data_IF_801755463749
#
_entry.id   IF_801755463749
#
_cell.length_a   1.000
_cell.length_b   1.000
_cell.length_c   1.000
_cell.angle_alpha   90.00
_cell.angle_beta   90.00
_cell.angle_gamma   90.00
#
_symmetry.space_group_name_H-M   'P 1'
#
loop_
_entity.id
_entity.type
_entity.pdbx_description
1 polymer ?
#
# COMPACT_ATOMS: atom_id res chain seq x y z
N UNK A 1 59.02 -44.61 20.42
CA UNK A 1 59.60 -42.82 20.44
C UNK A 1 58.70 -42.50 20.57
N UNK A 2 58.05 -41.55 21.56
CA UNK A 2 58.30 -40.14 21.76
C UNK A 2 57.81 -38.86 20.74
N UNK A 3 57.53 -38.28 21.50
CA UNK A 3 56.71 -36.81 21.85
C UNK A 3 55.50 -36.38 20.58
N UNK A 4 54.52 -35.23 20.58
CA UNK A 4 54.07 -34.56 21.81
C UNK A 4 53.54 -33.76 20.92
N UNK A 5 52.68 -32.61 21.86
CA UNK A 5 52.36 -31.09 21.54
C UNK A 5 51.22 -30.67 20.99
N UNK A 6 50.56 -30.33 20.88
CA UNK A 6 49.94 -28.93 21.37
C UNK A 6 48.25 -28.96 21.12
N UNK A 7 47.41 -29.31 22.56
CA UNK A 7 46.20 -28.50 23.10
C UNK A 7 45.95 -26.80 22.37
N UNK A 8 44.84 -26.69 22.41
CA UNK A 8 44.03 -25.22 22.75
C UNK A 8 42.75 -25.44 23.61
N UNK A 9 42.90 -25.28 24.72
CA UNK A 9 41.99 -24.96 25.82
C UNK A 9 41.94 -23.35 26.07
N UNK A 10 41.09 -22.87 25.46
CA UNK A 10 41.56 -21.53 26.36
C UNK A 10 40.66 -20.60 25.74
N UNK A 11 38.68 -20.38 25.86
CA UNK A 11 38.13 -19.60 25.67
C UNK A 11 37.65 -18.58 27.27
N UNK A 12 38.36 -17.80 27.72
CA UNK A 12 37.58 -16.96 29.03
C UNK A 12 36.50 -16.13 28.47
N UNK A 13 35.04 -16.29 28.85
CA UNK A 13 34.21 -14.87 29.05
C UNK A 13 34.27 -13.91 29.39
N UNK A 14 34.67 -12.79 28.38
CA UNK A 14 35.03 -11.58 28.54
C UNK A 14 33.86 -10.81 29.05
N UNK A 15 33.33 -10.14 30.54
CA UNK A 15 32.52 -9.29 30.82
C UNK A 15 32.50 -7.86 30.10
N UNK A 16 31.19 -7.63 29.92
CA UNK A 16 31.08 -6.46 29.36
C UNK A 16 31.45 -4.96 29.84
N UNK A 17 32.55 -4.96 29.25
CA UNK A 17 33.50 -3.20 29.50
C UNK A 17 32.76 -2.35 29.59
N UNK A 18 33.18 -1.21 29.99
CA UNK A 18 32.57 0.22 30.71
C UNK A 18 31.98 0.73 28.42
N UNK A 19 32.51 0.31 27.59
CA UNK A 19 32.46 1.02 26.87
C UNK A 19 31.00 0.26 26.29
N UNK A 20 30.72 -0.83 26.26
CA UNK A 20 29.61 -1.34 25.99
C UNK A 20 28.19 -0.74 26.51
N UNK A 21 28.43 -0.17 27.96
CA UNK A 21 27.19 0.40 28.73
C UNK A 21 26.83 2.08 27.73
N UNK A 22 27.72 2.89 27.45
CA UNK A 22 27.64 3.73 27.14
C UNK A 22 27.42 3.87 25.77
N UNK A 23 27.69 2.78 24.65
CA UNK A 23 26.96 2.26 23.31
C UNK A 23 25.84 2.12 23.58
N UNK A 24 25.10 1.37 24.33
CA UNK A 24 23.91 0.90 25.03
C UNK A 24 22.83 2.52 25.40
N UNK A 25 23.74 3.00 25.93
CA UNK A 25 23.23 4.35 26.80
C UNK A 25 23.17 5.37 25.33
N UNK A 26 23.87 5.36 24.69
CA UNK A 26 23.64 6.33 23.47
C UNK A 26 22.74 5.51 22.56
N UNK A 27 22.90 4.60 22.22
CA UNK A 27 21.52 3.99 21.21
C UNK A 27 19.79 4.17 21.71
N UNK A 28 20.19 3.76 23.21
CA UNK A 28 18.78 4.06 23.72
C UNK A 28 18.49 5.73 23.91
N UNK A 29 19.46 6.82 23.45
CA UNK A 29 18.92 8.01 23.31
C UNK A 29 18.66 8.35 21.94
N UNK A 30 19.36 7.82 21.33
CA UNK A 30 18.85 8.46 20.02
C UNK A 30 17.71 7.30 18.96
N UNK A 31 17.33 6.59 20.32
CA UNK A 31 15.86 5.67 20.01
C UNK A 31 14.67 6.21 20.45
N UNK A 32 14.93 6.73 21.27
CA UNK A 32 13.57 7.72 22.34
C UNK A 32 13.09 8.48 21.18
N UNK A 33 13.32 9.38 20.29
CA UNK A 33 12.97 9.89 19.66
C UNK A 33 12.12 9.15 18.44
N UNK A 34 12.64 8.45 17.76
CA UNK A 34 11.99 7.47 16.60
C UNK A 34 10.53 6.55 17.15
N UNK A 35 10.44 6.75 18.51
CA UNK A 35 9.07 6.06 19.13
C UNK A 35 8.58 7.29 19.03
N UNK A 36 8.63 8.60 19.44
CA UNK A 36 7.93 10.04 19.20
C UNK A 36 7.03 10.10 17.89
N UNK A 37 7.54 9.21 16.81
CA UNK A 37 6.90 10.00 15.74
C UNK A 37 6.08 8.75 15.43
N UNK A 38 5.80 7.77 15.63
CA UNK A 38 4.59 6.54 15.75
C UNK A 38 3.32 6.97 16.92
N UNK A 39 2.93 7.95 16.83
CA UNK A 39 1.59 8.38 18.07
C UNK A 39 0.88 7.50 19.09
N UNK A 40 1.36 7.93 20.28
CA UNK A 40 0.60 7.71 21.30
C UNK A 40 1.27 7.78 22.56
N UNK A 41 2.39 7.28 22.59
CA UNK A 41 3.16 7.76 23.63
C UNK A 41 3.57 9.12 23.63
N UNK A 42 3.78 9.83 23.14
CA UNK A 42 4.40 11.32 23.60
C UNK A 42 2.90 12.05 23.76
N UNK A 43 1.55 11.65 23.11
CA UNK A 43 0.96 12.50 23.37
C UNK A 43 0.08 12.21 24.62
N UNK A 44 0.42 10.61 25.52
CA UNK A 44 -0.43 10.64 26.47
C UNK A 44 0.62 10.93 27.76
N UNK A 45 2.00 10.95 27.68
CA UNK A 45 2.71 11.75 28.02
C UNK A 45 2.78 13.29 28.58
N UNK A 46 2.31 13.72 27.63
CA UNK A 46 1.94 15.19 27.29
C UNK A 46 1.01 15.26 27.84
N UNK A 47 -0.23 14.33 27.73
CA UNK A 47 -1.83 15.27 28.68
C UNK A 47 -1.82 14.95 29.77
N UNK A 48 -0.64 13.63 30.06
CA UNK A 48 -0.57 13.52 31.93
C UNK A 48 0.14 14.55 32.44
N UNK A 49 0.88 14.98 31.57
CA UNK A 49 1.76 16.30 32.31
C UNK A 49 1.25 17.21 32.22
N UNK A 50 -0.13 17.30 31.73
CA UNK A 50 -1.22 18.74 31.85
C UNK A 50 -0.53 19.55 30.65
N UNK A 51 -0.10 19.16 29.79
CA UNK A 51 0.93 20.13 28.28
C UNK A 51 -0.56 18.85 27.07
N UNK A 52 -1.29 19.41 26.49
CA UNK A 52 -2.35 19.00 25.06
C UNK A 52 -3.82 19.16 25.84
N UNK A 53 -4.01 18.68 24.89
CA UNK A 53 -5.97 18.56 24.98
C UNK A 53 -6.45 17.59 25.81
N UNK A 54 -7.09 17.91 26.59
CA UNK A 54 -7.82 17.22 27.71
C UNK A 54 -8.38 16.00 27.04
N UNK A 55 -8.50 14.91 27.67
CA UNK A 55 -8.89 13.90 27.14
C UNK A 55 -10.47 13.70 28.11
N UNK A 56 -11.24 14.42 26.83
CA UNK A 56 -12.82 14.46 27.28
C UNK A 56 -13.48 13.53 26.98
N UNK A 57 -14.50 12.98 27.83
CA UNK A 57 -15.22 11.64 27.67
C UNK A 57 -15.78 11.83 26.64
N UNK A 58 -16.10 11.05 25.73
CA UNK A 58 -17.46 11.09 24.66
C UNK A 58 -18.12 11.11 25.51
N UNK A 59 -19.18 11.73 24.49
CA UNK A 59 -20.99 12.00 25.02
C UNK A 59 -21.11 10.72 24.79
N UNK A 60 -22.76 10.38 25.62
CA UNK A 60 -22.43 9.01 25.43
C UNK A 60 -23.54 8.37 24.48
N UNK A 61 -24.08 9.31 23.45
CA UNK A 61 -24.58 8.48 22.51
C UNK A 61 -23.36 7.73 21.56
N UNK A 62 -22.31 8.72 21.36
CA UNK A 62 -20.75 7.73 20.55
C UNK A 62 -20.31 6.68 21.13
N UNK A 63 -20.50 6.68 22.84
CA UNK A 63 -19.61 5.31 23.62
C UNK A 63 -20.80 4.55 22.85
N UNK A 64 -22.33 4.51 22.84
CA UNK A 64 -23.35 3.03 22.61
C UNK A 64 -23.17 3.43 21.33
N UNK A 65 -23.33 4.31 20.16
CA UNK A 65 -23.38 4.17 18.80
C UNK A 65 -22.10 3.52 17.87
N UNK A 66 -21.11 3.58 18.63
CA UNK A 66 -19.73 2.99 18.63
C UNK A 66 -20.15 1.66 18.92
N UNK A 67 -19.42 0.57 18.21
CA UNK A 67 -19.26 -0.95 18.34
C UNK A 67 -18.32 -0.84 18.85
N UNK A 68 -18.14 -1.30 20.42
CA UNK A 68 -16.87 -1.63 21.37
C UNK A 68 -15.80 -2.64 20.48
N UNK A 69 -16.55 -3.59 19.74
CA UNK A 69 -15.76 -4.61 18.46
C UNK A 69 -14.54 -3.88 17.49
N UNK A 70 -13.99 -4.58 17.60
CA UNK A 70 -13.20 -4.27 16.05
C UNK A 70 -13.84 -4.21 14.71
N UNK A 71 -13.84 -3.16 14.13
CA UNK A 71 -14.78 -2.79 13.21
C UNK A 71 -14.26 -3.35 11.88
N UNK A 72 -15.58 -4.66 11.62
CA UNK A 72 -15.68 -5.45 10.49
C UNK A 72 -15.78 -5.11 9.24
N UNK A 73 -15.10 -4.03 8.98
CA UNK A 73 -15.04 -3.20 7.97
C UNK A 73 -13.65 -2.31 7.73
N UNK A 74 -13.05 -2.56 6.70
CA UNK A 74 -11.70 -1.74 6.81
C UNK A 74 -11.56 -0.06 7.07
N UNK A 75 -10.62 -0.08 7.48
CA UNK A 75 -10.53 1.71 7.42
C UNK A 75 -10.08 2.56 6.64
N UNK A 76 -10.15 3.48 6.49
CA UNK A 76 -10.18 4.37 5.60
C UNK A 76 -8.61 4.60 5.21
N UNK A 77 -8.24 4.79 4.23
CA UNK A 77 -6.81 4.81 4.21
C UNK A 77 -5.49 3.57 4.45
N UNK A 78 -6.36 1.80 4.53
CA UNK A 78 -5.91 0.96 4.70
C UNK A 78 -6.02 0.04 3.95
N UNK A 79 -4.71 0.06 2.69
CA UNK A 79 -5.11 -0.50 1.60
C UNK A 79 -5.20 -2.29 1.88
N UNK A 80 -6.30 -2.52 0.84
CA UNK A 80 -6.56 -4.14 0.48
C UNK A 80 -5.64 -4.87 0.87
N UNK A 81 -5.24 -6.13 1.47
CA UNK A 81 -4.20 -7.07 1.27
C UNK A 81 -4.29 -7.30 -0.17
N UNK A 82 -3.11 -7.39 -0.49
CA UNK A 82 -2.79 -7.36 -1.99
C UNK A 82 -3.24 -8.69 -2.53
N UNK A 83 -4.02 -8.26 -3.39
CA UNK A 83 -4.23 -9.93 -4.41
C UNK A 83 -2.96 -10.40 -4.85
N UNK A 84 -2.44 -11.37 -4.50
CA UNK A 84 -1.56 -12.29 -5.39
C UNK A 84 -1.64 -12.51 -6.97
N UNK A 85 -0.72 -11.55 -7.72
CA UNK A 85 -1.12 -11.19 -9.16
C UNK A 85 0.40 -12.27 -9.66
N UNK A 86 0.17 -13.35 -10.53
CA UNK A 86 1.44 -14.34 -11.05
C UNK A 86 1.67 -13.21 -12.11
N UNK A 87 3.18 -13.03 -12.54
CA UNK A 87 3.22 -12.46 -13.57
C UNK A 87 2.88 -12.73 -14.99
N UNK A 88 2.66 -12.52 -15.87
CA UNK A 88 2.11 -12.85 -17.15
C UNK A 88 3.62 -13.64 -17.75
N UNK A 89 3.50 -14.30 -18.29
CA UNK A 89 4.69 -15.08 -18.94
C UNK A 89 4.92 -13.84 -19.96
N UNK A 90 6.03 -13.91 -20.83
CA UNK A 90 6.11 -13.43 -22.34
C UNK A 90 5.90 -13.89 -23.36
N UNK A 91 5.45 -14.90 -23.18
CA UNK A 91 4.28 -15.65 -24.22
C UNK A 91 3.33 -15.38 -24.38
N UNK A 92 2.96 -15.29 -22.83
CA UNK A 92 1.14 -14.39 -22.70
C UNK A 92 1.17 -13.92 -23.19
N UNK A 93 1.93 -12.29 -22.45
CA UNK A 93 1.90 -10.71 -23.07
C UNK A 93 1.76 -11.19 -24.59
N UNK A 94 2.67 -11.76 -25.74
CA UNK A 94 2.61 -11.78 -26.95
C UNK A 94 1.47 -11.77 -27.63
N UNK A 95 0.66 -13.19 -27.68
CA UNK A 95 -0.68 -13.65 -27.31
C UNK A 95 -1.79 -12.88 -27.30
N UNK A 96 -1.23 -12.03 -25.90
CA UNK A 96 -2.41 -10.78 -25.72
C UNK A 96 -2.89 -9.93 -26.59
N UNK A 97 -1.49 -9.30 -27.13
CA UNK A 97 -0.97 -8.48 -28.08
C UNK A 97 -1.33 -9.13 -29.55
N UNK A 98 -1.17 -9.84 -29.69
CA UNK A 98 -2.02 -10.35 -30.99
C UNK A 98 -3.30 -10.72 -30.58
N UNK A 99 -3.97 -10.67 -30.07
CA UNK A 99 -5.39 -11.13 -29.87
C UNK A 99 -5.77 -9.59 -30.20
N UNK A 100 -5.40 -8.41 -29.29
CA UNK A 100 -6.02 -7.23 -29.12
C UNK A 100 -6.33 -6.94 -30.65
N UNK A 101 -4.79 -6.85 -31.31
CA UNK A 101 -4.54 -6.06 -32.38
C UNK A 101 -5.36 -7.01 -33.93
N UNK A 102 -5.78 -7.75 -33.66
CA UNK A 102 -6.62 -8.65 -34.31
C UNK A 102 -8.11 -7.79 -33.76
N UNK A 103 -8.56 -8.12 -32.92
CA UNK A 103 -9.60 -7.00 -32.36
C UNK A 103 -10.25 -5.80 -33.26
N UNK A 104 -8.78 -5.01 -32.39
CA UNK A 104 -8.36 -3.87 -33.24
C UNK A 104 -8.90 -3.54 -35.07
N UNK A 105 -8.27 -4.75 -35.70
CA UNK A 105 -8.50 -4.58 -36.85
C UNK A 105 -10.33 -5.09 -37.58
N UNK A 106 -10.74 -6.07 -36.59
CA UNK A 106 -12.24 -6.58 -36.62
C UNK A 106 -13.25 -4.92 -36.40
N UNK A 107 -12.85 -4.28 -35.07
CA UNK A 107 -13.52 -3.35 -35.29
C UNK A 107 -13.21 -1.80 -36.31
N UNK A 108 -12.36 -1.83 -36.74
CA UNK A 108 -11.82 -1.00 -37.70
C UNK A 108 -12.86 -1.33 -39.26
N UNK A 109 -12.61 -2.68 -39.49
CA UNK A 109 -13.27 -2.99 -40.58
C UNK A 109 -14.94 -3.22 -40.35
N UNK A 110 -15.59 -3.19 -39.49
CA UNK A 110 -16.65 -3.26 -39.02
C UNK A 110 -17.44 -1.45 -39.04
N UNK A 111 -16.59 -0.90 -38.24
CA UNK A 111 -16.61 0.76 -38.77
C UNK A 111 -16.29 1.11 -40.06
N UNK A 112 -15.50 0.62 -41.13
CA UNK A 112 -15.82 0.82 -42.19
C UNK A 112 -16.79 0.44 -42.78
N UNK A 113 -17.20 -0.49 -42.40
CA UNK A 113 -18.69 -0.92 -43.04
C UNK A 113 -19.81 -0.45 -43.21
N UNK A 114 -19.59 0.00 -41.83
CA UNK A 114 -21.09 0.95 -41.04
C UNK A 114 -21.01 2.39 -41.27
N UNK A 115 -19.69 2.80 -41.75
CA UNK A 115 -19.67 4.71 -42.16
C UNK A 115 -20.10 3.89 -44.20
N UNK A 116 -19.73 3.67 -44.62
CA UNK A 116 -20.23 3.17 -45.57
C UNK A 116 -21.80 3.18 -46.08
N UNK A 117 -22.02 2.42 -45.27
CA UNK A 117 -23.52 1.96 -45.10
C UNK A 117 -24.53 3.64 -45.02
N UNK A 118 -23.66 4.31 -43.51
CA UNK A 118 -24.31 5.15 -43.09
C UNK A 118 -24.25 6.88 -44.01
N UNK A 119 -22.76 6.37 -45.12
CA UNK A 119 -23.54 7.33 -46.33
C UNK A 119 -24.42 7.28 -47.51
N UNK A 120 -24.58 5.92 -47.68
CA UNK A 120 -25.22 5.25 -48.49
C UNK A 120 -26.98 5.29 -47.89
N UNK A 121 -27.20 5.82 -46.86
CA UNK A 121 -28.31 6.20 -45.70
C UNK A 121 -28.83 7.23 -45.77
N UNK A 122 -27.81 8.40 -45.59
CA UNK A 122 -27.65 9.56 -45.97
C UNK A 122 -28.25 10.45 -46.87
N UNK A 123 -27.71 9.73 -48.14
CA UNK A 123 -28.13 9.92 -49.67
C UNK A 123 -29.57 10.15 -49.94
N UNK A 124 -29.96 9.01 -49.09
CA UNK A 124 -31.73 8.69 -48.91
C UNK A 124 -32.35 9.67 -48.67
N UNK A 125 -31.85 9.96 -47.41
CA UNK A 125 -33.01 11.02 -46.27
C UNK A 125 -32.91 12.53 -47.27
N UNK A 126 -33.98 13.00 -47.99
CA UNK A 126 -34.37 14.14 -48.04
C UNK A 126 -34.12 15.13 -46.89
N UNK A 127 -33.19 16.16 -46.49
CA UNK A 127 -33.19 17.42 -45.75
C UNK A 127 -34.53 17.90 -45.54
N UNK A 128 -35.78 17.35 -44.38
CA UNK A 128 -36.71 18.48 -44.30
C UNK A 128 -36.04 20.50 -43.98
N UNK A 129 -36.35 20.92 -44.98
CA UNK A 129 -35.73 22.52 -44.51
C UNK A 129 -36.52 22.83 -43.13
N UNK A 130 -35.48 23.41 -42.26
CA UNK A 130 -35.77 23.93 -41.19
C UNK A 130 -36.89 25.34 -41.18
N UNK A 131 -37.80 25.08 -40.29
CA UNK A 131 -38.40 26.09 -40.19
C UNK A 131 -37.90 27.41 -40.10
N UNK A 132 -38.18 28.20 -40.60
CA UNK A 132 -37.65 30.33 -40.15
C UNK A 132 -38.74 30.42 -39.26
N UNK A 133 -38.44 30.78 -38.01
CA UNK A 133 -38.98 31.70 -37.23
C UNK A 133 -38.20 33.20 -37.05
#
# INVERSE_FOLDING_TARGET
MHRAFLNPTGRRPGGPGPARGLAVAVLALLAAPLAACSGDAVRTLATDAGYGPRVVAAPDFVTETRGQEAPAFMPVGVDAPKRPIRAKSSEGQKALEAELEGARGRNESRGRAAESAGRGAAAAIKPVPAAAR
#
